data_IF_969072355562
#
_entry.id   IF_969072355562
#
_cell.length_a   1.000
_cell.length_b   1.000
_cell.length_c   1.000
_cell.angle_alpha   90.00
_cell.angle_beta   90.00
_cell.angle_gamma   90.00
#
_symmetry.space_group_name_H-M   'P 1'
#
loop_
_entity.id
_entity.type
_entity.pdbx_description
1 polymer ?
#
# COMPACT_ATOMS: atom_id res chain seq x y z
N UNK A 1 4.66 16.66 0.26
CA UNK A 1 4.21 17.54 -0.79
C UNK A 1 3.15 16.18 -1.61
N UNK A 2 3.44 15.70 -2.09
CA UNK A 2 2.38 14.64 -3.26
C UNK A 2 2.46 15.63 -4.92
N UNK A 3 2.83 15.47 -5.88
CA UNK A 3 3.55 15.95 -6.81
C UNK A 3 2.00 16.27 -7.41
N UNK A 4 1.78 17.56 -7.75
CA UNK A 4 0.20 18.26 -8.68
C UNK A 4 -0.88 18.41 -7.39
N UNK A 5 -1.11 17.66 -6.46
CA UNK A 5 -2.16 18.12 -5.21
C UNK A 5 -1.79 19.13 -4.55
N UNK A 6 -0.26 19.29 -4.50
CA UNK A 6 0.03 19.74 -2.65
C UNK A 6 -0.42 21.25 -3.00
N UNK A 7 -0.39 21.93 -4.49
CA UNK A 7 -0.94 23.62 -4.46
C UNK A 7 -2.18 23.85 -4.83
N UNK A 8 -2.77 22.74 -5.12
CA UNK A 8 -4.56 22.93 -5.29
C UNK A 8 -5.42 23.19 -3.94
N UNK A 9 -5.00 21.98 -2.82
CA UNK A 9 -5.68 21.46 -1.73
C UNK A 9 -4.35 21.94 -0.63
N UNK A 10 -4.20 22.86 0.13
CA UNK A 10 -3.15 23.14 1.53
C UNK A 10 -3.65 21.78 2.50
N UNK A 11 -4.87 22.37 2.59
CA UNK A 11 -5.31 21.69 4.35
C UNK A 11 -6.24 20.06 4.20
N UNK A 12 -6.21 19.94 3.37
CA UNK A 12 -7.27 19.00 3.53
C UNK A 12 -6.49 17.37 3.01
N UNK A 13 -5.77 16.87 3.77
CA UNK A 13 -5.04 15.29 3.42
C UNK A 13 -5.78 14.09 2.92
N UNK A 14 -6.84 14.54 3.46
CA UNK A 14 -7.71 13.35 3.27
C UNK A 14 -8.38 12.99 1.91
N UNK A 15 -8.81 14.50 1.62
CA UNK A 15 -9.09 14.76 0.21
C UNK A 15 -8.23 14.22 -1.32
N UNK A 16 -6.94 14.84 -0.97
CA UNK A 16 -5.62 14.47 -1.60
C UNK A 16 -5.54 12.57 -2.04
N UNK A 17 -6.34 12.10 -1.10
CA UNK A 17 -5.86 10.73 -0.88
C UNK A 17 -7.01 9.76 -1.35
N UNK A 18 -8.18 10.78 -1.23
CA UNK A 18 -9.39 10.16 -1.81
C UNK A 18 -8.65 10.07 -3.47
N UNK A 19 -8.83 11.16 -4.15
CA UNK A 19 -8.71 11.80 -5.31
C UNK A 19 -7.41 10.60 -5.67
N UNK A 20 -6.53 10.64 -5.42
CA UNK A 20 -5.43 9.71 -5.61
C UNK A 20 -5.65 8.00 -5.85
N UNK A 21 -6.57 7.70 -4.95
CA UNK A 21 -6.86 6.26 -4.91
C UNK A 21 -8.10 6.10 -5.63
N UNK A 22 -8.67 7.01 -5.42
CA UNK A 22 -10.12 6.58 -6.11
C UNK A 22 -10.09 7.00 -7.71
N UNK A 23 -9.06 7.60 -8.26
CA UNK A 23 -8.59 7.49 -9.35
C UNK A 23 -7.89 6.08 -9.83
N UNK A 24 -7.01 5.74 -9.31
CA UNK A 24 -6.50 4.58 -9.23
C UNK A 24 -7.66 3.20 -8.90
N UNK A 25 -8.33 3.04 -8.03
CA UNK A 25 -9.74 2.34 -8.32
C UNK A 25 -10.66 2.51 -9.44
N UNK A 26 -10.30 3.97 -9.95
CA UNK A 26 -11.61 3.88 -11.45
C UNK A 26 -10.97 2.83 -12.17
N UNK A 27 -9.73 3.21 -12.79
CA UNK A 27 -9.16 2.24 -13.73
C UNK A 27 -9.38 0.95 -13.41
N UNK A 28 -9.04 0.41 -11.67
CA UNK A 28 -9.60 -1.04 -11.66
C UNK A 28 -10.74 -1.38 -12.04
N UNK A 29 -11.72 -0.75 -11.49
CA UNK A 29 -13.19 -0.91 -12.11
C UNK A 29 -13.21 -0.65 -13.01
N UNK A 30 -12.79 -0.03 -14.01
CA UNK A 30 -12.99 -0.27 -15.70
C UNK A 30 -12.16 -0.86 -15.99
N UNK A 31 -11.19 -1.48 -15.82
CA UNK A 31 -10.49 -2.42 -16.20
C UNK A 31 -11.15 -4.17 -15.76
N UNK A 32 -11.60 -4.05 -14.90
CA UNK A 32 -12.69 -5.43 -14.33
C UNK A 32 -13.94 -5.08 -15.62
N UNK A 33 -14.53 -4.02 -15.42
CA UNK A 33 -15.92 -4.05 -16.33
C UNK A 33 -15.71 -4.25 -17.95
N UNK A 34 -14.69 -4.00 -18.08
CA UNK A 34 -14.23 -4.16 -19.61
C UNK A 34 -13.33 -6.34 -19.82
N UNK A 35 -13.45 -6.91 -18.61
CA UNK A 35 -12.99 -7.82 -18.47
C UNK A 35 -11.51 -8.63 -18.78
N UNK A 36 -10.81 -7.23 -18.81
CA UNK A 36 -9.14 -7.56 -18.89
C UNK A 36 -8.38 -7.49 -17.51
N UNK A 37 -9.50 -8.07 -16.54
CA UNK A 37 -9.03 -7.99 -14.89
C UNK A 37 -9.49 -9.81 -14.72
N UNK A 38 -8.11 -10.68 -13.89
CA UNK A 38 -8.42 -11.52 -12.70
C UNK A 38 -9.70 -11.63 -12.40
N UNK A 39 -10.61 -12.06 -12.52
CA UNK A 39 -11.61 -12.15 -10.93
C UNK A 39 -11.04 -13.11 -9.79
N UNK A 40 -11.83 -12.39 -8.88
CA UNK A 40 -11.20 -13.30 -7.44
C UNK A 40 -12.30 -14.71 -7.76
N UNK A 41 -11.60 -15.67 -7.80
CA UNK A 41 -12.67 -16.99 -7.83
C UNK A 41 -12.49 -17.74 -6.76
N UNK A 42 -12.63 -19.16 -6.33
CA UNK A 42 -13.05 -20.21 -5.49
C UNK A 42 -11.70 -19.91 -4.49
N UNK A 43 -11.30 -19.09 -3.79
CA UNK A 43 -9.61 -19.46 -2.88
C UNK A 43 -10.20 -19.98 -1.92
N UNK A 44 -9.09 -21.20 -1.28
CA UNK A 44 -9.37 -21.73 0.08
C UNK A 44 -9.39 -20.92 1.28
N UNK A 45 -10.15 -21.48 2.48
CA UNK A 45 -9.94 -20.38 3.55
C UNK A 45 -8.08 -20.76 3.32
N UNK A 46 -7.14 -21.99 3.19
CA UNK A 46 -5.96 -21.84 3.93
C UNK A 46 -5.06 -20.63 2.90
N UNK A 47 -5.62 -20.70 1.62
CA UNK A 47 -4.93 -19.20 1.06
C UNK A 47 -5.04 -18.31 1.15
N UNK A 48 -6.12 -17.90 1.70
CA UNK A 48 -6.41 -16.56 2.75
C UNK A 48 -5.74 -16.63 4.35
N UNK A 49 -5.72 -17.65 4.93
CA UNK A 49 -5.10 -17.42 6.14
C UNK A 49 -2.90 -17.64 5.73
N UNK A 50 -2.77 -18.09 4.49
CA UNK A 50 -1.42 -17.99 4.50
C UNK A 50 -1.05 -16.28 4.23
N UNK A 51 -1.91 -15.60 3.13
CA UNK A 51 -1.85 -14.16 2.82
C UNK A 51 -1.55 -13.36 4.32
N UNK A 52 -2.60 -13.78 5.21
CA UNK A 52 -2.29 -13.21 6.81
C UNK A 52 -0.73 -13.63 7.55
N UNK A 53 -0.18 -14.88 7.50
CA UNK A 53 0.93 -15.39 8.06
C UNK A 53 2.01 -14.28 6.85
N UNK A 54 1.65 -14.65 5.97
CA UNK A 54 3.21 -13.67 5.08
C UNK A 54 3.05 -12.21 5.43
N UNK A 55 1.97 -11.63 5.99
CA UNK A 55 1.91 -10.14 6.33
C UNK A 55 2.45 -10.15 7.40
N UNK A 56 2.36 -10.93 8.45
CA UNK A 56 2.90 -10.92 9.70
C UNK A 56 4.25 -11.30 9.65
N UNK A 57 4.74 -12.31 8.98
CA UNK A 57 6.13 -12.51 8.78
C UNK A 57 7.03 -11.39 7.99
N UNK A 58 6.47 -10.55 7.54
CA UNK A 58 7.33 -9.56 6.49
C UNK A 58 6.73 -8.07 7.85
N UNK A 59 5.53 -7.63 8.20
CA UNK A 59 5.39 -6.97 9.37
C UNK A 59 5.83 -6.51 10.51
N UNK A 60 6.19 -8.13 11.10
CA UNK A 60 6.74 -7.80 12.34
C UNK A 60 8.50 -7.57 12.63
N UNK A 61 9.07 -7.68 11.68
CA UNK A 61 10.21 -7.26 11.68
C UNK A 61 10.66 -5.69 11.07
N UNK A 62 10.02 -5.65 10.24
CA UNK A 62 9.78 -4.18 10.18
C UNK A 62 9.05 -3.08 11.27
N UNK A 63 8.30 -3.63 12.25
CA UNK A 63 7.90 -2.78 13.14
C UNK A 63 8.80 -3.09 13.98
N UNK A 64 9.44 -4.00 14.57
CA UNK A 64 10.68 -4.41 15.22
C UNK A 64 11.98 -3.81 15.20
N UNK A 65 12.09 -3.50 13.98
CA UNK A 65 13.34 -2.68 13.80
C UNK A 65 13.66 -1.26 13.36
N UNK A 66 12.19 -0.55 12.84
CA UNK A 66 11.91 0.20 12.08
C UNK A 66 10.63 1.39 12.92
N UNK A 67 10.44 0.92 13.83
CA UNK A 67 9.50 1.67 14.57
C UNK A 67 9.32 2.43 14.97
N UNK A 68 10.48 3.64 15.74
CA UNK A 68 10.56 4.78 15.54
C UNK A 68 10.75 5.78 14.41
N UNK A 69 10.95 5.39 13.11
CA UNK A 69 11.34 5.78 11.95
C UNK A 69 9.83 5.63 11.36
N UNK A 70 8.68 4.43 11.56
CA UNK A 70 7.94 3.97 11.17
C UNK A 70 6.72 5.19 11.80
N UNK A 71 6.71 5.52 13.26
CA UNK A 71 5.76 5.78 13.77
C UNK A 71 5.92 7.57 13.20
N UNK A 72 6.99 8.42 12.91
CA UNK A 72 7.18 9.41 12.54
C UNK A 72 7.07 9.39 10.98
N UNK A 73 6.96 8.18 10.01
CA UNK A 73 6.23 8.39 8.70
C UNK A 73 4.84 8.42 9.04
N UNK A 74 4.21 8.13 9.95
CA UNK A 74 2.82 7.68 10.24
C UNK A 74 2.32 9.19 10.22
N UNK A 75 2.95 9.55 11.43
CA UNK A 75 2.51 10.95 12.11
C UNK A 75 2.32 11.86 10.71
N UNK A 76 3.38 11.64 9.78
CA UNK A 76 3.81 12.64 9.00
C UNK A 76 2.75 12.96 7.58
N UNK A 77 2.08 10.94 7.16
CA UNK A 77 1.57 10.73 6.47
C UNK A 77 0.09 11.15 6.75
N UNK A 78 -0.32 10.46 8.06
CA UNK A 78 -1.84 10.43 8.53
C UNK A 78 -2.33 11.27 9.40
N UNK A 79 -1.14 11.84 10.14
CA UNK A 79 -1.42 12.23 11.60
C UNK A 79 -2.47 13.79 11.62
N UNK A 80 -3.11 13.95 10.66
CA UNK A 80 -4.19 15.15 10.61
C UNK A 80 -5.57 14.38 10.54
N UNK A 81 -5.43 13.20 10.10
CA UNK A 81 -6.82 12.57 10.26
C UNK A 81 -7.51 11.75 11.41
N UNK A 82 -8.62 11.28 11.63
CA UNK A 82 -8.76 10.88 12.30
C UNK A 82 -8.75 9.38 12.36
N UNK A 83 -8.81 8.64 13.34
CA UNK A 83 -8.49 6.97 13.96
C UNK A 83 -9.57 6.56 12.66
N UNK A 84 -11.06 6.75 12.94
CA UNK A 84 -11.57 6.20 12.06
C UNK A 84 -11.67 6.47 10.17
N UNK A 85 -11.21 7.23 10.04
CA UNK A 85 -10.20 7.56 8.90
C UNK A 85 -9.31 6.57 8.15
N UNK A 86 -8.45 6.85 8.83
CA UNK A 86 -6.82 6.31 8.87
C UNK A 86 -7.07 4.58 8.75
N UNK A 87 -7.85 4.09 9.70
CA UNK A 87 -8.28 2.47 9.66
C UNK A 87 -8.84 2.09 8.09
N UNK A 88 -9.95 3.18 7.55
CA UNK A 88 -10.73 2.57 6.88
C UNK A 88 -9.79 2.74 5.27
N UNK A 89 -8.98 4.03 5.64
CA UNK A 89 -8.05 3.99 4.60
C UNK A 89 -7.11 2.82 4.25
N UNK A 90 -6.44 2.23 5.45
CA UNK A 90 -5.30 1.30 5.22
C UNK A 90 -5.92 -0.15 5.03
N UNK A 91 -7.78 -0.23 5.64
CA UNK A 91 -8.08 -1.70 5.47
C UNK A 91 -8.58 -1.43 4.14
N UNK A 92 -9.51 -0.62 3.17
CA UNK A 92 -10.75 -0.51 2.80
C UNK A 92 -9.51 0.22 1.22
N UNK A 93 -10.04 1.25 1.49
CA UNK A 93 -9.50 2.15 0.28
C UNK A 93 -8.03 2.09 -0.02
N UNK A 94 -6.54 2.25 -0.01
CA UNK A 94 -5.86 1.63 -0.27
C UNK A 94 -5.54 0.15 -1.05
N UNK A 95 -5.92 -1.23 -0.03
CA UNK A 95 -5.44 -2.29 -0.76
C UNK A 95 -6.73 -2.44 -1.78
N UNK A 96 -7.76 -2.22 -1.61
CA UNK A 96 -8.68 -2.42 -3.14
C UNK A 96 -8.31 -1.74 -4.47
N UNK A 97 -7.76 -0.48 -4.33
CA UNK A 97 -7.22 0.10 -5.01
C UNK A 97 -6.17 -0.15 -6.06
N UNK A 98 -5.32 -0.64 -4.71
CA UNK A 98 -4.44 -1.01 -5.29
C UNK A 98 -3.58 -2.58 -5.33
N UNK A 99 -5.08 -3.42 -4.97
CA UNK A 99 -5.41 -5.02 -5.50
C UNK A 99 -5.68 -4.70 -6.78
N UNK A 100 -6.84 -3.83 -6.91
CA UNK A 100 -7.82 -3.84 -8.39
C UNK A 100 -6.98 -3.67 -9.73
N UNK A 101 -5.97 -2.40 -9.54
CA UNK A 101 -5.54 -2.09 -10.51
C UNK A 101 -3.76 -2.74 -10.73
N UNK A 102 -3.06 -3.19 -9.80
CA UNK A 102 -1.42 -3.57 -9.99
C UNK A 102 -1.97 -5.20 -10.32
N UNK A 103 -2.60 -5.61 -9.01
CA UNK A 103 -3.03 -7.26 -9.21
C UNK A 103 -4.07 -7.95 -9.53
N UNK A 104 -5.10 -7.56 -9.73
CA UNK A 104 -6.24 -7.93 -10.55
C UNK A 104 -5.94 -7.82 -12.53
N UNK A 105 -5.61 -6.28 -12.79
CA UNK A 105 -5.60 -5.60 -14.34
C UNK A 105 -4.32 -6.03 -14.70
N UNK A 106 -3.20 -5.45 -13.86
CA UNK A 106 -1.68 -5.03 -14.79
C UNK A 106 -0.54 -6.80 -14.48
N UNK A 107 -0.98 -7.45 -13.04
CA UNK A 107 -0.51 -8.86 -13.17
C UNK A 107 -1.32 -9.86 -14.03
N UNK A 108 -2.81 -9.55 -14.67
CA UNK A 108 -3.00 -10.21 -15.73
C UNK A 108 -2.30 -10.72 -16.96
N UNK A 109 -1.06 -9.70 -17.37
CA UNK A 109 -0.75 -9.31 -18.70
C UNK A 109 0.76 -9.35 -18.74
N UNK A 110 1.16 -9.43 -17.16
CA UNK A 110 2.23 -8.87 -16.90
C UNK A 110 2.58 -9.66 -15.54
N UNK A 111 4.68 -9.76 -15.80
CA UNK A 111 5.12 -11.04 -14.74
C UNK A 111 4.99 -10.16 -13.68
N UNK A 112 4.76 -10.46 -12.35
CA UNK A 112 4.69 -10.26 -11.29
C UNK A 112 5.98 -9.59 -10.97
N UNK A 113 7.26 -10.07 -10.91
CA UNK A 113 8.02 -8.99 -10.73
C UNK A 113 7.93 -7.39 -11.15
N UNK A 114 7.42 -6.95 -12.40
CA UNK A 114 7.46 -5.85 -13.26
C UNK A 114 6.17 -5.54 -12.49
N UNK A 115 5.42 -6.25 -12.49
CA UNK A 115 3.81 -5.64 -11.42
C UNK A 115 4.60 -4.99 -10.03
N UNK A 116 5.21 -5.40 -9.34
CA UNK A 116 5.64 -5.48 -8.21
C UNK A 116 6.74 -4.38 -8.19
N UNK A 117 7.88 -3.96 -9.36
CA UNK A 117 8.20 -2.64 -9.28
C UNK A 117 6.93 -1.73 -9.65
N UNK A 118 6.39 -1.85 -10.64
CA UNK A 118 5.78 -0.48 -10.90
C UNK A 118 4.27 -0.15 -9.71
N UNK A 119 4.08 -1.13 -8.90
CA UNK A 119 3.46 -0.72 -7.69
C UNK A 119 4.47 0.13 -6.68
N UNK A 120 5.33 -0.37 -6.58
CA UNK A 120 6.74 0.13 -5.75
C UNK A 120 6.69 1.53 -6.23
N UNK A 121 7.19 2.10 -7.53
CA UNK A 121 7.03 3.22 -7.90
C UNK A 121 5.84 3.69 -7.71
N UNK A 122 4.76 3.59 -7.49
CA UNK A 122 3.29 4.53 -7.56
C UNK A 122 3.65 4.39 -5.85
N UNK A 123 4.25 3.70 -5.02
CA UNK A 123 4.10 4.08 -3.53
C UNK A 123 5.11 5.03 -2.78
N UNK A 124 6.05 4.99 -3.87
CA UNK A 124 7.34 6.17 -3.83
C UNK A 124 6.67 7.28 -4.38
N UNK A 125 6.05 7.31 -5.27
CA UNK A 125 5.46 8.50 -6.20
C UNK A 125 4.30 9.19 -5.36
N UNK A 126 3.62 8.25 -4.53
CA UNK A 126 2.27 8.73 -3.49
C UNK A 126 3.45 9.58 -2.03
N UNK A 127 4.18 8.46 -1.39
CA UNK A 127 4.49 8.61 -0.26
C UNK A 127 5.96 9.43 0.00
N UNK A 128 7.17 8.87 -0.71
CA UNK A 128 8.61 9.96 -1.24
C UNK A 128 8.22 11.48 -0.69
N UNK A 129 7.47 12.03 -2.08
CA UNK A 129 7.20 13.49 -1.49
C UNK A 129 6.41 14.15 -0.33
N UNK A 130 6.11 13.46 0.32
CA UNK A 130 6.40 13.34 1.86
C UNK A 130 6.93 13.61 2.38
N UNK A 131 8.04 13.04 2.52
CA UNK A 131 9.32 12.69 3.12
C UNK A 131 10.32 13.58 2.77
N UNK A 132 10.27 14.56 1.53
CA UNK A 132 11.33 15.23 0.69
C UNK A 132 11.88 16.45 1.12
N UNK A 133 11.16 16.92 2.39
CA UNK A 133 11.75 18.00 3.54
C UNK A 133 12.69 17.25 4.20
N UNK A 134 13.08 16.17 4.77
CA UNK A 134 13.72 15.33 5.37
C UNK A 134 14.19 14.30 4.78
N UNK A 135 14.32 14.29 4.00
CA UNK A 135 14.73 12.96 2.89
C UNK A 135 16.64 13.77 3.07
N UNK A 136 16.82 15.14 2.81
CA UNK A 136 18.12 15.94 2.19
C UNK A 136 19.08 15.53 4.02
N UNK A 137 18.34 15.29 5.02
CA UNK A 137 18.94 15.35 5.85
C UNK A 137 19.09 13.72 6.69
N UNK A 138 18.71 12.84 6.17
CA UNK A 138 18.54 11.44 6.37
C UNK A 138 18.48 10.47 5.42
N UNK A 139 19.11 10.34 4.17
CA UNK A 139 19.06 10.06 3.01
C UNK A 139 19.16 7.96 2.92
N UNK A 140 19.66 7.73 4.04
CA UNK A 140 19.64 5.84 4.25
C UNK A 140 18.45 5.98 5.06
N UNK A 141 17.55 6.41 5.63
CA UNK A 141 16.38 6.22 6.10
C UNK A 141 15.34 5.93 4.52
N UNK A 142 15.06 6.95 4.19
CA UNK A 142 14.68 6.95 2.43
C UNK A 142 14.73 5.78 1.85
N UNK A 143 16.11 5.47 1.43
CA UNK A 143 16.99 4.11 1.01
C UNK A 143 15.49 3.29 1.73
N UNK A 144 16.39 2.89 3.13
CA UNK A 144 15.77 1.73 3.71
C UNK A 144 13.95 1.80 3.33
N UNK A 145 13.18 2.74 3.47
CA UNK A 145 11.78 2.89 3.47
C UNK A 145 11.60 2.67 1.78
N UNK A 146 12.37 2.68 0.73
CA UNK A 146 12.10 2.63 -0.46
C UNK A 146 12.58 1.13 -1.06
N UNK A 147 13.36 0.38 -0.15
CA UNK A 147 13.82 -0.89 -0.47
C UNK A 147 11.99 -1.76 0.57
N UNK A 148 11.93 -1.52 1.41
CA UNK A 148 10.94 -2.01 2.04
C UNK A 148 9.74 -1.93 1.46
N UNK A 149 9.09 -0.75 0.85
CA UNK A 149 8.23 -0.35 -0.07
C UNK A 149 8.41 -1.80 -1.52
N UNK A 150 9.43 -1.74 -1.82
CA UNK A 150 9.69 -2.67 -3.43
C UNK A 150 10.06 -3.70 -2.63
N UNK A 151 10.34 -4.56 -1.06
CA UNK A 151 10.22 -5.70 -1.12
C UNK A 151 8.82 -5.95 -0.82
N UNK A 152 7.80 -5.53 0.38
CA UNK A 152 6.44 -5.75 0.32
C UNK A 152 5.80 -5.29 -0.68
N UNK A 153 5.49 -4.90 -2.03
CA UNK A 153 4.96 -5.17 -3.51
C UNK A 153 5.54 -6.08 -4.21
N UNK A 154 6.55 -6.39 -3.68
CA UNK A 154 7.04 -7.62 -4.52
C UNK A 154 6.27 -8.45 -3.94
N UNK A 155 6.32 -9.01 -2.54
CA UNK A 155 5.69 -10.16 -1.89
C UNK A 155 4.14 -10.12 -2.44
N UNK A 156 3.45 -8.59 -2.22
CA UNK A 156 2.34 -8.61 -2.42
C UNK A 156 1.61 -9.66 -3.78
N UNK A 157 2.54 -9.20 -5.28
CA UNK A 157 2.64 -9.65 -6.52
C UNK A 157 2.94 -11.08 -6.18
N UNK A 158 3.82 -11.67 -5.39
CA UNK A 158 3.85 -13.01 -5.02
C UNK A 158 2.92 -13.81 -4.85
N UNK A 159 2.18 -13.38 -3.52
CA UNK A 159 1.48 -13.80 -2.81
C UNK A 159 -0.21 -13.93 -3.93
N UNK A 160 -0.19 -12.66 -4.55
CA UNK A 160 -1.56 -12.94 -5.37
C UNK A 160 -1.50 -13.57 -6.46
N UNK A 161 0.31 -14.25 -7.27
CA UNK A 161 0.78 -15.55 -8.18
C UNK A 161 0.45 -17.13 -7.42
N UNK A 162 0.85 -16.94 -6.16
CA UNK A 162 0.68 -18.49 -5.75
C UNK A 162 -0.52 -19.08 -4.69
N UNK A 163 -1.11 -17.66 -4.15
CA UNK A 163 -2.46 -17.97 -3.02
C UNK A 163 -3.30 -17.35 -3.53
N UNK A 164 -3.19 -16.15 -4.75
CA UNK A 164 -4.64 -15.61 -5.18
C UNK A 164 -4.48 -14.17 -5.34
N UNK A 165 -5.90 -13.43 -5.35
CA UNK A 165 -5.97 -12.32 -5.25
C UNK A 165 -6.37 -11.62 -3.82
N UNK A 166 -7.71 -12.53 -3.38
CA UNK A 166 -8.02 -12.18 -2.22
C UNK A 166 -6.97 -12.38 -0.95
N UNK A 167 -6.05 -13.70 -1.00
CA UNK A 167 -5.06 -13.60 -0.25
C UNK A 167 -3.83 -12.75 -0.26
N UNK A 168 -3.64 -11.75 -1.07
CA UNK A 168 -2.43 -10.44 -1.40
C UNK A 168 -3.30 -9.62 -1.06
N UNK A 169 -4.76 -9.53 -1.05
CA UNK A 169 -5.24 -8.19 -0.40
C UNK A 169 -5.07 -8.66 0.96
N UNK A 170 -5.71 -9.49 1.85
CA UNK A 170 -5.41 -9.61 2.68
C UNK A 170 -3.84 -9.68 3.38
N UNK A 171 -2.51 -10.15 2.97
CA UNK A 171 -1.77 -9.70 3.17
C UNK A 171 -1.44 -7.93 3.23
N UNK A 172 -1.60 -7.55 1.92
CA UNK A 172 -1.78 -5.81 2.29
C UNK A 172 -2.27 -5.06 3.46
N UNK A 173 -3.38 -5.84 3.84
CA UNK A 173 -4.05 -5.40 5.39
C UNK A 173 -3.47 -5.70 6.22
N UNK A 174 -2.60 -6.75 6.36
CA UNK A 174 -2.21 -7.07 7.77
C UNK A 174 -0.95 -6.22 7.77
N UNK A 175 -0.03 -6.33 6.55
CA UNK A 175 0.72 -5.28 6.71
C UNK A 175 0.79 -3.66 7.29
N UNK A 176 -0.38 -3.19 6.17
CA UNK A 176 -0.66 -2.06 6.32
C UNK A 176 -1.38 -2.07 8.29
N UNK A 177 -2.32 -2.85 8.55
CA UNK A 177 -2.53 -2.83 9.60
C UNK A 177 -1.11 -2.88 11.09
N UNK A 178 -0.22 -3.44 10.63
CA UNK A 178 1.15 -4.01 11.73
C UNK A 178 1.95 -2.83 11.24
N UNK A 179 2.12 -2.67 10.32
CA UNK A 179 3.31 -1.22 10.00
C UNK A 179 2.34 -0.01 9.98
N UNK A 180 1.58 0.67 9.70
CA UNK A 180 0.91 2.22 9.55
C UNK A 180 -0.18 1.96 10.90
N UNK A 181 -1.16 1.23 11.10
CA UNK A 181 -2.22 1.56 12.06
C UNK A 181 -1.62 1.50 13.66
N UNK A 182 -1.06 -0.01 14.08
CA UNK A 182 -0.38 0.14 15.24
C UNK A 182 0.59 1.51 15.48
N UNK A 183 1.54 1.75 14.66
CA UNK A 183 2.46 3.15 15.02
C UNK A 183 1.37 4.66 15.00
N UNK A 184 0.16 3.99 14.68
CA UNK A 184 -0.63 5.41 14.39
C UNK A 184 -1.81 5.50 15.76
N UNK A 185 -1.87 4.47 16.53
CA UNK A 185 -2.33 3.94 17.66
C UNK A 185 -1.50 4.15 18.67
N UNK A 186 -0.01 4.47 18.46
CA UNK A 186 0.83 4.65 19.86
C UNK A 186 1.58 6.05 19.95
N UNK A 187 0.89 6.82 19.09
CA UNK A 187 1.18 8.46 19.04
C UNK A 187 1.20 9.16 19.99
#
# INVERSE_FOLDING_TARGET
>A
MTIGLTPLIPNNTDMRYTLLWTVLAGFGVMAWLLGNATRIGQETPENLGWGVVFGIIIGAPFLAFGGTTLTTAVRLLFGSMSTGTALAYLVFVMPAAESLFFRSTLQANRPFWLVGLASSLWSVLVFFPVFWSDIGRYPAVALVIGAALLLMNIIYSYVCRRNGLAAAWLCQIVVNLVLIFLPFLSQ
#
